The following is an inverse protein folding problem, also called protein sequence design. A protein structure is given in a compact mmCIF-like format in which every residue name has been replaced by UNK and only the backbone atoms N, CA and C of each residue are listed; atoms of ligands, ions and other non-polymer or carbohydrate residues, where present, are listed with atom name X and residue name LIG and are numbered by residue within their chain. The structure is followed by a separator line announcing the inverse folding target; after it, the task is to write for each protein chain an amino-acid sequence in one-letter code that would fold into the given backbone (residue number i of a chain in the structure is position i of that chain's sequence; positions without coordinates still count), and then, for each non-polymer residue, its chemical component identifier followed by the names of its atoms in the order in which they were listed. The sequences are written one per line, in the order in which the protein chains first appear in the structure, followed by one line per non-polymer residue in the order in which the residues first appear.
data_IF_146471537169
#
_entry.id   IF_146471537169
#
_cell.length_a   1.000
_cell.length_b   1.000
_cell.length_c   1.000
_cell.angle_alpha   90.00
_cell.angle_beta   90.00
_cell.angle_gamma   90.00
#
_symmetry.space_group_name_H-M   'P 1'
#
loop_
_entity.id
_entity.type
_entity.pdbx_description
1 polymer ?
#
# COMPACT_ATOMS: atom_id res chain seq x y z
N UNK A 1 3.52 -48.68 28.23
CA UNK A 1 3.93 -47.34 28.70
C UNK A 1 5.32 -46.73 28.47
N UNK A 2 5.14 -45.81 27.49
CA UNK A 2 6.41 -45.27 26.57
C UNK A 2 6.17 -43.31 27.23
N UNK A 3 7.43 -42.81 27.92
CA UNK A 3 7.21 -41.58 28.14
C UNK A 3 7.61 -40.61 27.23
N UNK A 4 7.04 -39.76 26.28
CA UNK A 4 7.53 -38.75 25.33
C UNK A 4 8.10 -37.36 26.44
N UNK A 5 9.15 -36.91 26.18
CA UNK A 5 9.73 -36.43 26.87
C UNK A 5 10.01 -35.27 25.74
N UNK A 6 9.02 -33.93 26.88
CA UNK A 6 9.22 -32.52 26.64
C UNK A 6 10.50 -31.53 26.20
N UNK A 7 11.00 -31.47 25.08
CA UNK A 7 12.04 -30.62 24.94
C UNK A 7 12.08 -29.27 24.61
N UNK A 8 11.85 -28.26 25.89
CA UNK A 8 12.08 -27.10 25.91
C UNK A 8 13.04 -26.54 24.97
N UNK A 9 12.83 -25.73 23.35
CA UNK A 9 13.71 -25.06 23.24
C UNK A 9 13.98 -23.60 23.17
N UNK A 10 14.52 -23.16 24.96
CA UNK A 10 14.78 -21.63 24.71
C UNK A 10 15.16 -20.83 23.37
N UNK A 11 14.81 -20.10 23.41
CA UNK A 11 15.53 -18.71 21.85
C UNK A 11 15.73 -17.76 22.43
N UNK A 12 17.00 -17.66 22.75
CA UNK A 12 17.87 -16.42 23.39
C UNK A 12 17.63 -15.62 22.16
N UNK A 13 17.19 -14.38 22.55
CA UNK A 13 16.77 -12.87 21.75
C UNK A 13 17.82 -12.40 22.22
N UNK A 14 18.63 -11.79 21.02
CA UNK A 14 20.35 -10.68 21.29
C UNK A 14 19.56 -9.84 20.84
N UNK A 15 19.25 -9.11 21.63
CA UNK A 15 18.50 -7.26 21.40
C UNK A 15 20.22 -6.31 21.11
N UNK A 16 20.12 -6.27 20.05
CA UNK A 16 21.21 -5.16 19.91
C UNK A 16 20.61 -3.61 19.90
N UNK A 17 20.40 -3.15 21.29
CA UNK A 17 20.39 -1.95 21.60
C UNK A 17 21.74 -1.44 21.29
N UNK A 18 21.41 -0.53 20.45
CA UNK A 18 22.29 1.01 20.04
C UNK A 18 22.15 1.72 20.48
N UNK A 19 22.31 2.26 21.58
CA UNK A 19 22.89 3.56 22.12
C UNK A 19 23.64 4.24 21.82
N UNK A 20 22.35 5.22 21.00
CA UNK A 20 22.72 6.61 20.25
C UNK A 20 23.68 7.51 21.69
N UNK A 21 24.58 7.99 21.86
CA UNK A 21 25.29 9.15 23.04
C UNK A 21 24.74 10.36 22.25
N UNK A 22 24.00 10.97 22.88
CA UNK A 22 24.03 12.62 22.68
C UNK A 22 25.06 13.04 23.55
N UNK A 23 25.99 14.04 22.81
CA UNK A 23 26.99 15.06 23.47
C UNK A 23 25.69 16.44 24.37
N UNK A 24 25.59 16.26 25.81
CA UNK A 24 25.45 16.60 26.46
C UNK A 24 25.98 18.43 26.44
N UNK A 25 25.39 19.12 25.77
CA UNK A 25 25.78 20.75 25.67
C UNK A 25 25.16 21.42 27.11
N UNK A 26 26.12 21.81 27.36
CA UNK A 26 26.21 23.08 29.09
C UNK A 26 25.08 23.95 28.76
N UNK A 27 24.30 23.94 29.82
CA UNK A 27 23.60 25.19 29.90
C UNK A 27 24.20 26.54 30.26
N UNK A 28 24.06 27.09 29.56
CA UNK A 28 24.77 28.77 30.02
C UNK A 28 23.51 29.45 30.16
N UNK A 29 22.60 30.16 31.45
CA UNK A 29 22.00 30.78 31.77
C UNK A 29 22.20 32.29 31.36
N UNK A 30 21.29 32.78 30.46
CA UNK A 30 21.21 34.18 30.52
C UNK A 30 19.81 34.86 29.31
N UNK A 31 18.90 35.10 29.93
CA UNK A 31 18.36 36.08 29.49
C UNK A 31 17.93 36.19 28.46
N UNK A 32 15.71 36.30 28.56
CA UNK A 32 14.95 37.27 27.84
C UNK A 32 15.15 37.66 26.17
N UNK A 33 14.63 37.06 25.56
CA UNK A 33 13.78 37.70 24.19
C UNK A 33 13.33 36.94 23.44
N UNK A 34 11.71 36.95 23.53
CA UNK A 34 10.78 37.06 22.12
C UNK A 34 10.63 35.13 21.59
N UNK A 35 9.42 34.57 22.04
CA UNK A 35 8.64 33.29 21.52
C UNK A 35 9.08 33.75 20.08
N UNK A 36 9.83 32.94 19.61
CA UNK A 36 9.69 32.64 17.88
C UNK A 36 11.22 31.36 17.94
N UNK A 37 10.60 30.36 17.98
CA UNK A 37 11.66 29.27 17.70
C UNK A 37 10.90 27.81 18.33
N UNK A 38 9.97 27.49 18.40
CA UNK A 38 9.47 26.39 18.13
C UNK A 38 8.49 25.67 16.93
N UNK A 39 8.30 26.60 15.84
CA UNK A 39 7.82 26.00 14.46
C UNK A 39 9.22 25.25 13.63
N UNK A 40 10.30 25.61 13.80
CA UNK A 40 11.45 25.41 12.64
C UNK A 40 11.84 23.79 12.76
N UNK A 41 11.86 22.89 13.73
CA UNK A 41 12.81 21.71 13.91
C UNK A 41 10.95 20.84 13.74
N UNK A 42 10.26 20.89 13.33
CA UNK A 42 9.01 19.93 13.23
C UNK A 42 9.27 20.11 11.22
N UNK A 43 9.36 20.79 10.72
CA UNK A 43 9.48 21.09 9.25
C UNK A 43 10.39 20.59 8.41
N UNK A 44 11.74 20.23 8.86
CA UNK A 44 12.44 19.32 7.79
C UNK A 44 12.28 17.98 7.80
N UNK A 45 11.36 17.40 8.71
CA UNK A 45 10.93 16.05 8.43
C UNK A 45 9.65 15.59 7.81
N UNK A 46 9.11 16.50 7.64
CA UNK A 46 7.92 16.24 6.58
C UNK A 46 7.69 16.51 4.91
N UNK A 47 9.00 17.46 4.65
CA UNK A 47 9.46 17.12 3.10
C UNK A 47 8.63 18.47 2.54
N UNK A 48 8.93 18.66 1.48
CA UNK A 48 8.23 20.15 0.84
C UNK A 48 6.68 19.49 0.28
N UNK A 49 5.97 20.69 0.25
CA UNK A 49 4.49 20.37 0.27
C UNK A 49 4.64 20.04 -1.60
N UNK A 50 3.77 19.22 -2.21
CA UNK A 50 3.63 19.04 -3.35
C UNK A 50 2.45 20.06 -4.01
N UNK A 51 3.11 20.53 -5.40
CA UNK A 51 1.59 21.16 -5.94
C UNK A 51 0.85 20.40 -6.63
N UNK A 52 -0.27 20.89 -7.32
CA UNK A 52 -1.47 20.11 -7.87
C UNK A 52 -1.00 19.96 -9.69
N UNK A 53 -0.84 18.26 -9.75
CA UNK A 53 -0.42 18.39 -11.35
C UNK A 53 0.94 18.44 -11.00
N UNK A 54 1.82 18.42 -10.14
CA UNK A 54 3.74 18.37 -10.33
C UNK A 54 4.09 16.87 -10.96
N UNK A 55 5.28 17.17 -11.55
CA UNK A 55 6.54 16.44 -11.65
C UNK A 55 7.28 16.11 -11.04
N UNK A 56 7.26 15.46 -10.23
CA UNK A 56 9.11 15.16 -9.40
C UNK A 56 9.32 14.21 -10.17
N UNK A 57 11.13 14.70 -10.36
CA UNK A 57 12.02 14.08 -11.61
C UNK A 57 13.41 14.26 -10.30
N UNK A 58 13.41 15.15 -9.14
CA UNK A 58 14.40 14.74 -8.47
C UNK A 58 13.83 13.56 -6.70
N UNK A 59 15.08 12.94 -6.73
CA UNK A 59 15.09 12.48 -5.01
C UNK A 59 14.98 13.15 -4.15
N UNK A 60 13.76 12.93 -2.93
CA UNK A 60 13.85 13.59 -1.67
C UNK A 60 12.58 13.31 -0.73
N UNK A 61 12.23 14.30 0.08
CA UNK A 61 11.16 13.81 0.57
C UNK A 61 10.22 15.02 0.11
N UNK A 62 8.63 14.72 0.35
CA UNK A 62 7.95 15.75 -0.28
C UNK A 62 6.63 15.12 0.96
N UNK A 63 5.41 16.25 0.72
CA UNK A 63 4.09 15.68 1.62
C UNK A 63 3.00 16.21 0.88
N UNK A 64 1.97 15.15 0.88
CA UNK A 64 0.86 15.33 0.26
C UNK A 64 -0.30 15.62 1.10
N UNK A 65 -0.79 17.07 0.96
CA UNK A 65 -2.39 16.95 1.71
C UNK A 65 -3.13 17.72 1.35
N UNK A 66 -4.83 17.74 1.34
CA UNK A 66 -5.51 18.74 1.03
C UNK A 66 -6.44 18.46 -0.25
N UNK A 67 -6.88 19.38 -1.51
CA UNK A 67 -7.34 18.79 -2.63
C UNK A 67 -6.78 18.65 -3.49
N UNK A 68 -6.06 18.03 -4.43
CA UNK A 68 -5.94 18.17 -5.73
C UNK A 68 -7.08 17.83 -6.82
N UNK A 69 -6.66 18.30 -8.21
CA UNK A 69 -7.60 18.09 -9.44
C UNK A 69 -6.80 17.61 -10.44
N UNK A 70 -5.62 17.59 -9.99
CA UNK A 70 -4.52 16.78 -11.49
C UNK A 70 -3.65 15.80 -11.04
N UNK A 71 -2.98 14.87 -11.49
CA UNK A 71 -2.16 13.99 -11.54
C UNK A 71 -1.02 14.82 -11.07
N UNK A 72 -0.74 14.35 -9.84
CA UNK A 72 0.95 14.45 -9.31
C UNK A 72 1.30 12.95 -10.26
N UNK A 73 3.07 13.38 -10.65
CA UNK A 73 3.67 11.83 -11.05
C UNK A 73 4.92 12.21 -10.92
N UNK A 74 5.14 11.07 -10.45
CA UNK A 74 6.80 10.57 -9.88
C UNK A 74 7.78 10.00 -10.90
N UNK A 75 8.51 10.24 -11.15
CA UNK A 75 9.46 10.00 -12.54
C UNK A 75 11.10 10.57 -12.19
N UNK A 76 11.70 9.61 -11.39
CA UNK A 76 12.56 9.43 -10.61
C UNK A 76 13.39 8.34 -11.47
N UNK A 77 14.43 8.29 -12.58
CA UNK A 77 15.22 7.11 -12.46
C UNK A 77 16.08 6.87 -11.75
N UNK A 78 16.42 5.66 -11.08
CA UNK A 78 17.18 4.77 -10.07
C UNK A 78 17.56 5.93 -8.70
N UNK A 79 16.50 6.65 -8.79
CA UNK A 79 16.67 7.58 -7.46
C UNK A 79 15.19 6.89 -6.75
N UNK A 80 15.22 7.70 -5.18
CA UNK A 80 14.46 7.33 -4.12
C UNK A 80 13.55 8.66 -3.50
N UNK A 81 12.37 8.40 -3.44
CA UNK A 81 11.63 9.59 -3.47
C UNK A 81 10.75 9.24 -2.11
N UNK A 82 10.70 9.75 -1.28
CA UNK A 82 9.61 9.64 0.37
C UNK A 82 8.60 10.67 0.01
N UNK A 83 7.29 10.08 0.03
CA UNK A 83 5.91 10.71 -0.29
C UNK A 83 5.15 10.34 1.67
N UNK A 84 4.87 12.09 2.25
CA UNK A 84 4.45 11.62 3.47
C UNK A 84 3.23 12.33 3.12
N UNK A 85 2.03 11.38 3.25
CA UNK A 85 0.72 11.80 3.43
C UNK A 85 0.14 12.75 4.44
N UNK A 86 0.42 13.78 5.04
CA UNK A 86 0.22 14.82 6.24
C UNK A 86 -1.40 15.30 6.60
N UNK A 87 -2.19 14.91 6.03
CA UNK A 87 -3.59 15.12 5.92
C UNK A 87 -3.99 14.14 4.85
N UNK A 88 -5.88 14.53 4.89
CA UNK A 88 -7.08 14.43 3.90
C UNK A 88 -6.02 14.30 2.07
N UNK A 89 -5.69 13.64 1.54
CA UNK A 89 -6.18 13.81 -0.15
C UNK A 89 -7.40 13.42 -0.54
N UNK A 90 -7.59 15.01 -1.44
CA UNK A 90 -9.24 14.48 -2.45
C UNK A 90 -8.53 14.94 -4.01
N UNK A 91 -9.08 13.68 -4.53
CA UNK A 91 -9.34 14.70 -5.91
C UNK A 91 -10.32 14.42 -6.74
N UNK A 92 -11.43 15.33 -7.09
CA UNK A 92 -12.15 15.47 -7.15
C UNK A 92 -12.93 15.41 -9.06
N UNK A 93 -11.77 15.77 -9.58
CA UNK A 93 -11.84 16.24 -11.26
C UNK A 93 -10.97 15.49 -11.90
N UNK A 94 -10.36 13.99 -11.29
CA UNK A 94 -9.46 13.08 -12.64
C UNK A 94 -10.75 12.86 -13.75
N UNK A 95 -10.60 12.57 -14.32
CA UNK A 95 -11.42 11.79 -15.41
C UNK A 95 -10.86 10.47 -15.44
N UNK A 96 -11.83 9.51 -15.80
CA UNK A 96 -11.89 7.81 -15.72
C UNK A 96 -10.58 7.12 -15.47
N UNK A 97 -9.78 7.76 -16.24
CA UNK A 97 -9.01 6.56 -16.65
C UNK A 97 -7.25 7.26 -15.96
N UNK A 98 -7.54 8.27 -15.43
CA UNK A 98 -6.74 9.03 -14.48
C UNK A 98 -5.86 8.52 -13.14
N UNK A 99 -5.27 8.89 -12.90
CA UNK A 99 -4.50 8.70 -11.34
C UNK A 99 -4.26 9.77 -10.71
N UNK A 100 -4.61 10.03 -9.11
CA UNK A 100 -4.21 11.04 -8.31
C UNK A 100 -2.28 10.99 -8.30
N UNK A 101 -2.41 9.69 -8.17
CA UNK A 101 -0.61 9.60 -8.22
C UNK A 101 -0.17 8.33 -8.76
N UNK A 102 0.36 9.24 -9.88
CA UNK A 102 1.53 8.51 -11.04
C UNK A 102 2.77 7.94 -10.71
N UNK A 103 3.17 6.72 -10.67
CA UNK A 103 4.66 6.59 -10.42
C UNK A 103 5.16 5.62 -11.90
N UNK A 104 6.08 6.40 -12.29
CA UNK A 104 6.89 6.05 -13.65
C UNK A 104 7.91 5.29 -13.08
N UNK A 105 8.91 5.70 -12.47
CA UNK A 105 10.07 5.29 -12.39
C UNK A 105 10.97 5.29 -10.58
N UNK A 106 12.02 4.61 -10.33
CA UNK A 106 12.17 5.11 -9.27
C UNK A 106 12.05 4.58 -7.40
N UNK A 107 12.66 4.19 -6.64
CA UNK A 107 12.29 3.79 -5.54
C UNK A 107 11.93 4.96 -4.70
N UNK A 108 10.16 4.35 -4.46
CA UNK A 108 9.14 5.30 -4.11
C UNK A 108 8.92 4.78 -2.35
N UNK A 109 8.87 5.58 -1.54
CA UNK A 109 8.34 4.87 -0.19
C UNK A 109 6.63 6.40 -0.37
N UNK A 110 5.88 5.74 0.42
CA UNK A 110 4.57 6.68 0.79
C UNK A 110 4.23 6.00 2.16
N UNK A 111 4.30 6.89 2.74
CA UNK A 111 4.27 6.89 4.32
C UNK A 111 2.85 7.73 4.88
N UNK A 112 1.94 7.17 5.27
CA UNK A 112 0.34 6.86 5.36
C UNK A 112 0.13 7.11 6.80
N UNK A 113 0.83 7.13 7.94
CA UNK A 113 1.13 6.57 9.12
C UNK A 113 -0.09 6.44 10.30
N UNK A 114 -0.58 8.22 9.52
CA UNK A 114 -1.93 8.33 10.23
C UNK A 114 -2.99 8.19 10.21
N UNK A 115 -3.18 7.29 9.01
CA UNK A 115 -3.92 6.41 8.31
C UNK A 115 -4.95 7.74 7.53
N UNK A 116 -4.44 8.73 6.88
CA UNK A 116 -5.20 10.02 6.29
C UNK A 116 -6.21 9.06 5.29
N UNK A 117 -7.30 9.68 5.14
CA UNK A 117 -7.71 9.23 3.80
C UNK A 117 -7.50 9.93 2.42
N UNK A 118 -7.09 9.30 1.77
CA UNK A 118 -6.54 9.30 -0.03
C UNK A 118 -7.64 9.08 -0.84
N UNK A 119 -8.64 9.64 -0.91
CA UNK A 119 -9.64 9.69 -2.15
C UNK A 119 -9.93 9.83 -3.64
N UNK A 120 -10.42 9.89 -4.03
CA UNK A 120 -10.83 9.74 -5.86
C UNK A 120 -12.43 9.72 -5.37
N UNK A 121 -13.26 10.76 -6.72
CA UNK A 121 -14.17 10.64 -7.09
C UNK A 121 -14.06 9.80 -8.65
N UNK A 122 -13.30 9.87 -8.80
CA UNK A 122 -13.30 8.91 -10.24
C UNK A 122 -11.69 8.81 -10.50
N UNK A 123 -11.22 7.96 -11.39
CA UNK A 123 -9.88 7.60 -11.99
C UNK A 123 -9.66 6.64 -10.58
N UNK A 124 -8.22 6.59 -10.06
CA UNK A 124 -7.24 5.63 -9.02
C UNK A 124 -6.75 6.74 -8.26
N UNK A 125 -6.36 5.97 -7.22
CA UNK A 125 -5.51 6.95 -5.99
C UNK A 125 -4.29 6.53 -6.38
N UNK A 126 -3.65 5.74 -6.85
CA UNK A 126 -2.54 5.35 -6.78
C UNK A 126 -1.99 4.30 -8.26
N UNK A 127 -1.33 4.68 -9.40
CA UNK A 127 -0.86 3.79 -10.32
C UNK A 127 0.59 3.91 -10.16
N UNK A 128 1.14 2.74 -10.38
CA UNK A 128 2.52 2.57 -10.55
C UNK A 128 2.37 1.59 -12.16
N UNK A 129 3.33 2.56 -13.28
CA UNK A 129 3.49 2.29 -13.90
C UNK A 129 4.78 2.06 -15.35
N UNK A 130 5.30 1.25 -15.26
CA UNK A 130 6.57 0.77 -15.67
C UNK A 130 6.25 0.08 -16.88
N UNK A 131 5.31 0.67 -17.64
CA UNK A 131 5.09 0.24 -19.30
C UNK A 131 5.91 0.44 -20.55
N UNK A 132 6.83 1.41 -19.86
CA UNK A 132 8.26 1.47 -20.75
C UNK A 132 9.52 0.92 -20.88
N UNK A 133 9.96 0.22 -19.78
CA UNK A 133 11.12 -0.76 -19.27
C UNK A 133 11.38 -0.37 -18.60
N UNK A 134 11.27 0.56 -17.63
CA UNK A 134 11.43 1.43 -16.31
C UNK A 134 11.51 0.02 -15.27
N UNK A 135 11.96 0.79 -14.34
CA UNK A 135 11.83 0.07 -13.04
C UNK A 135 11.24 1.05 -11.96
N UNK A 136 9.83 0.69 -11.34
CA UNK A 136 9.24 1.22 -9.86
C UNK A 136 9.63 0.33 -9.15
N UNK A 137 9.99 0.72 -7.73
CA UNK A 137 9.54 -0.42 -6.53
C UNK A 137 9.35 0.79 -5.54
N UNK A 138 7.83 0.73 -5.18
CA UNK A 138 6.55 1.34 -4.46
C UNK A 138 6.84 0.46 -2.57
N UNK A 139 7.28 0.99 -2.37
CA UNK A 139 6.82 0.74 -0.68
C UNK A 139 5.59 1.53 0.21
N UNK A 140 4.39 1.39 0.47
CA UNK A 140 3.48 1.88 1.19
C UNK A 140 3.18 1.09 2.59
N UNK A 141 2.96 2.61 3.50
CA UNK A 141 3.12 2.48 4.52
C UNK A 141 1.87 3.15 5.54
N UNK A 142 0.66 1.68 5.52
CA UNK A 142 -0.63 2.60 6.30
C UNK A 142 -1.47 2.83 5.09
N UNK A 143 -2.70 4.49 5.54
CA UNK A 143 -3.10 5.03 4.69
C UNK A 143 -4.61 4.07 4.32
N UNK A 144 -5.55 4.80 4.28
CA UNK A 144 -6.90 4.79 3.74
C UNK A 144 -7.02 4.91 2.42
N UNK A 145 -7.18 4.73 1.44
CA UNK A 145 -7.24 4.68 -0.07
C UNK A 145 -8.69 4.31 -0.50
N UNK A 146 -9.41 4.98 -1.32
CA UNK A 146 -10.73 5.11 -1.63
C UNK A 146 -10.76 5.73 -3.38
N UNK A 147 -11.35 4.54 -3.74
CA UNK A 147 -11.60 5.15 -5.37
C UNK A 147 -13.07 4.82 -5.71
N UNK A 148 -14.05 5.81 -6.23
CA UNK A 148 -15.59 5.73 -6.57
C UNK A 148 -15.63 5.66 -8.00
N UNK A 149 -14.63 5.56 -8.41
CA UNK A 149 -13.96 5.61 -10.70
C UNK A 149 -13.69 3.88 -10.80
N UNK A 150 -12.73 3.88 -10.49
CA UNK A 150 -11.92 2.47 -11.24
C UNK A 150 -11.18 1.75 -10.14
N UNK A 151 -10.15 1.23 -10.15
CA UNK A 151 -9.33 0.20 -9.32
C UNK A 151 -8.81 1.63 -8.36
N UNK A 152 -8.31 1.24 -7.05
CA UNK A 152 -7.98 2.13 -6.08
C UNK A 152 -6.51 2.42 -6.08
N UNK A 153 -5.66 1.14 -6.19
CA UNK A 153 -4.27 0.53 -6.25
C UNK A 153 -3.73 0.00 -7.57
N UNK A 154 -3.32 0.09 -8.57
CA UNK A 154 -3.00 -0.71 -10.00
C UNK A 154 -1.47 -0.36 -10.19
N UNK A 155 -0.86 -1.31 -10.16
CA UNK A 155 0.35 -2.07 -10.31
C UNK A 155 0.30 -2.65 -11.66
N UNK A 156 0.67 -1.86 -12.20
CA UNK A 156 1.20 -1.87 -13.87
C UNK A 156 2.56 -2.38 -14.31
N UNK A 157 3.47 -3.67 -13.64
CA UNK A 157 4.68 -3.84 -13.93
C UNK A 157 5.56 -3.81 -12.95
N UNK A 158 5.23 -3.09 -12.40
CA UNK A 158 6.16 -2.15 -10.98
C UNK A 158 6.50 -3.55 -9.90
N UNK A 159 6.78 -3.21 -8.56
CA UNK A 159 7.08 -4.30 -7.58
C UNK A 159 6.62 -3.23 -6.67
N UNK A 160 5.30 -3.63 -5.84
CA UNK A 160 4.97 -2.92 -4.84
C UNK A 160 4.90 -3.84 -3.36
N UNK A 161 5.04 -3.30 -1.84
CA UNK A 161 5.24 -3.69 -0.96
C UNK A 161 4.27 -2.50 -0.14
N UNK A 162 3.50 -3.36 0.64
CA UNK A 162 2.16 -3.13 1.38
C UNK A 162 1.58 -3.16 2.11
N UNK A 163 1.90 -2.45 3.70
CA UNK A 163 2.07 -2.79 4.80
C UNK A 163 0.66 -1.96 5.39
N UNK A 164 0.21 -2.82 6.17
CA UNK A 164 -1.45 -2.11 6.69
C UNK A 164 -2.41 -1.45 5.88
N UNK A 165 -1.74 -1.32 4.69
CA UNK A 165 -2.81 -0.68 3.68
C UNK A 165 -4.44 -0.82 3.60
N UNK A 166 -4.88 0.14 3.77
CA UNK A 166 -6.69 -0.06 3.53
C UNK A 166 -7.02 0.17 1.93
N UNK A 167 -7.30 -0.02 1.22
CA UNK A 167 -7.99 0.11 -0.25
C UNK A 167 -9.28 -0.72 -0.69
N UNK A 168 -9.87 0.67 -0.51
CA UNK A 168 -11.52 0.55 -1.07
C UNK A 168 -11.66 0.81 -2.54
N UNK A 169 -12.56 -0.09 -3.23
CA UNK A 169 -12.82 0.19 -4.44
C UNK A 169 -14.75 -0.10 -4.36
N UNK A 170 -15.00 1.29 -4.99
CA UNK A 170 -16.82 0.85 -5.03
C UNK A 170 -17.10 0.35 -6.10
N UNK A 171 -16.18 0.42 -7.37
CA UNK A 171 -17.13 -0.26 -8.43
C UNK A 171 -15.63 -1.12 -9.28
N UNK A 172 -14.82 -1.30 -8.71
CA UNK A 172 -13.89 -2.25 -9.24
C UNK A 172 -12.39 -2.93 -8.36
N UNK A 173 -11.38 -3.01 -8.52
CA UNK A 173 -10.86 -3.67 -7.66
C UNK A 173 -10.17 -2.54 -6.55
N UNK A 174 -10.14 -3.23 -5.28
CA UNK A 174 -9.23 -2.48 -4.45
C UNK A 174 -7.82 -2.52 -4.56
N UNK A 175 -7.37 -3.67 -5.20
CA UNK A 175 -5.67 -4.03 -6.00
C UNK A 175 -5.87 -4.52 -6.89
N UNK A 176 -5.34 -3.88 -7.91
CA UNK A 176 -5.46 -4.81 -9.18
C UNK A 176 -3.56 -4.72 -9.49
N UNK A 177 -3.13 -6.18 -9.85
CA UNK A 177 -1.69 -6.51 -10.00
C UNK A 177 -1.52 -6.93 -11.16
N UNK A 178 -0.76 -6.56 -12.24
CA UNK A 178 -0.05 -6.95 -13.45
C UNK A 178 1.33 -6.84 -13.18
N UNK A 179 2.14 -6.69 -12.24
CA UNK A 179 3.73 -6.52 -11.94
C UNK A 179 3.63 -7.90 -10.31
N UNK A 180 4.36 -7.64 -9.52
CA UNK A 180 4.70 -8.17 -8.32
C UNK A 180 3.80 -7.48 -6.88
N UNK A 181 3.02 -7.98 -6.36
CA UNK A 181 3.12 -7.48 -4.93
C UNK A 181 3.14 -8.43 -3.73
N UNK A 182 3.88 -7.77 -2.57
CA UNK A 182 3.87 -8.54 -1.64
C UNK A 182 3.01 -7.52 -0.58
N UNK A 183 2.02 -8.03 0.03
CA UNK A 183 0.83 -7.47 0.82
C UNK A 183 1.22 -8.28 2.12
N UNK A 184 1.63 -6.99 3.37
CA UNK A 184 1.54 -7.64 4.70
C UNK A 184 0.35 -7.09 5.56
N UNK A 185 -0.40 -7.04 5.65
CA UNK A 185 -1.57 -6.70 6.68
C UNK A 185 -2.48 -5.92 5.85
N UNK A 186 -3.39 -4.86 6.42
CA UNK A 186 -4.25 -4.23 5.67
C UNK A 186 -5.63 -5.04 5.45
N UNK A 187 -6.68 -3.89 4.95
CA UNK A 187 -8.21 -4.37 4.55
C UNK A 187 -7.82 -3.88 2.76
N UNK A 188 -8.65 -5.18 2.09
CA UNK A 188 -8.80 -4.74 0.48
C UNK A 188 -10.27 -4.97 0.41
N UNK A 189 -11.44 -3.95 -0.03
CA UNK A 189 -12.96 -4.27 -0.12
C UNK A 189 -13.12 -3.62 -1.61
N UNK A 190 -13.88 -4.70 -1.88
CA UNK A 190 -14.74 -4.19 -3.47
C UNK A 190 -15.87 -4.21 -2.92
N UNK A 191 -17.13 -2.92 -3.17
CA UNK A 191 -18.62 -3.61 -3.63
C UNK A 191 -18.81 -4.31 -5.22
N UNK A 192 -17.79 -4.04 -5.77
CA UNK A 192 -18.33 -4.55 -7.54
C UNK A 192 -18.13 -5.74 -7.45
N UNK A 193 -18.60 -6.25 -8.47
CA UNK A 193 -18.23 -7.89 -9.32
C UNK A 193 -17.51 -7.83 -9.66
N UNK A 194 -16.30 -6.81 -9.69
CA UNK A 194 -15.03 -7.01 -10.03
C UNK A 194 -13.87 -8.02 -8.45
N UNK A 195 -13.19 -8.48 -8.84
CA UNK A 195 -12.75 -9.22 -7.64
C UNK A 195 -12.05 -7.69 -6.95
N UNK A 196 -11.73 -7.72 -5.51
CA UNK A 196 -11.06 -7.21 -4.85
C UNK A 196 -9.59 -7.51 -4.59
N UNK A 197 -9.44 -8.44 -5.30
CA UNK A 197 -7.69 -8.34 -5.32
C UNK A 197 -7.48 -8.78 -6.80
N UNK A 198 -7.21 -8.52 -7.50
CA UNK A 198 -7.36 -9.20 -9.03
C UNK A 198 -5.40 -9.34 -9.59
N UNK A 199 -5.01 -10.43 -9.66
CA UNK A 199 -3.63 -10.88 -9.94
C UNK A 199 -3.92 -11.08 -11.69
N UNK A 200 -3.79 -9.94 -12.45
CA UNK A 200 -4.57 -10.32 -13.52
C UNK A 200 -3.45 -10.82 -14.89
N UNK A 201 -2.66 -11.20 -14.79
CA UNK A 201 -1.48 -11.60 -16.02
C UNK A 201 -0.84 -12.92 -15.70
N UNK A 202 -0.56 -13.21 -16.73
CA UNK A 202 0.08 -15.03 -15.95
C UNK A 202 1.40 -14.81 -15.58
N UNK A 203 2.20 -13.73 -15.78
CA UNK A 203 3.68 -13.45 -15.26
C UNK A 203 3.39 -12.58 -13.78
N UNK A 204 2.14 -11.79 -13.88
CA UNK A 204 2.42 -11.07 -12.59
C UNK A 204 2.59 -12.26 -10.95
N UNK A 205 2.56 -12.00 -10.05
CA UNK A 205 2.81 -12.27 -9.19
C UNK A 205 1.93 -11.66 -7.66
N UNK A 206 1.36 -12.29 -6.98
CA UNK A 206 0.78 -11.84 -5.54
C UNK A 206 1.75 -12.90 -4.44
N UNK A 207 2.09 -11.98 -3.14
CA UNK A 207 2.02 -12.65 -1.93
C UNK A 207 1.26 -12.32 -0.70
N UNK A 208 0.09 -13.03 -0.24
CA UNK A 208 -1.16 -12.23 0.50
C UNK A 208 -0.48 -13.13 1.85
N UNK A 209 0.13 -12.28 3.07
CA UNK A 209 0.58 -12.61 4.55
C UNK A 209 -0.76 -12.29 5.28
N UNK A 210 -0.23 -12.85 6.58
CA UNK A 210 -1.17 -13.44 7.48
C UNK A 210 -2.17 -12.47 7.86
N UNK A 211 -1.93 -11.01 8.41
CA UNK A 211 -3.09 -10.03 8.60
C UNK A 211 -3.61 -9.84 7.46
N UNK A 212 -3.70 -9.90 6.11
CA UNK A 212 -4.57 -9.51 4.85
C UNK A 212 -5.91 -9.70 5.34
N UNK A 213 -6.78 -8.79 4.99
CA UNK A 213 -8.16 -8.78 5.07
C UNK A 213 -8.78 -8.55 3.69
N UNK A 214 -9.32 -9.89 3.42
CA UNK A 214 -10.07 -9.17 1.76
C UNK A 214 -11.37 -9.60 1.73
N UNK A 215 -12.21 -8.40 1.11
CA UNK A 215 -13.65 -8.93 1.07
C UNK A 215 -14.47 -8.22 -0.26
N UNK A 216 -15.41 -8.85 -0.75
CA UNK A 216 -16.39 -8.27 -1.92
C UNK A 216 -17.41 -9.02 -2.02
N UNK A 217 -18.46 -6.99 -2.03
CA UNK A 217 -20.10 -7.56 -1.24
C UNK A 217 -20.27 -8.42 -3.07
N UNK A 218 -20.30 -8.28 -3.97
CA UNK A 218 -20.73 -8.81 -5.19
C UNK A 218 -19.40 -9.65 -6.56
N UNK A 219 -18.53 -9.80 -5.96
CA UNK A 219 -17.38 -10.62 -6.77
C UNK A 219 -16.58 -11.70 -5.93
N UNK A 220 -15.90 -12.25 -6.33
CA UNK A 220 -15.00 -13.04 -5.68
C UNK A 220 -13.72 -11.92 -4.85
N UNK A 221 -13.38 -12.23 -3.41
CA UNK A 221 -12.15 -11.45 -2.82
C UNK A 221 -11.22 -11.57 -3.68
N UNK A 222 -10.56 -13.14 -4.16
CA UNK A 222 -9.45 -12.91 -4.58
C UNK A 222 -9.52 -13.41 -6.10
N UNK A 223 -8.95 -12.62 -7.22
CA UNK A 223 -8.73 -13.74 -8.74
C UNK A 223 -7.23 -13.56 -9.36
N UNK A 224 -7.06 -15.08 -9.62
CA UNK A 224 -5.65 -14.73 -9.93
C UNK A 224 -5.36 -15.87 -11.20
N UNK A 225 -4.16 -14.93 -11.95
CA UNK A 225 -4.23 -15.58 -13.34
C UNK A 225 -2.77 -16.06 -13.64
N UNK A 226 -1.70 -15.14 -12.69
CA UNK A 226 -0.59 -15.44 -12.56
C UNK A 226 -0.39 -16.29 -11.37
N UNK A 227 0.86 -16.03 -10.49
CA UNK A 227 1.06 -17.02 -9.51
C UNK A 227 0.66 -16.10 -7.99
N UNK A 228 0.14 -16.55 -7.23
CA UNK A 228 -0.36 -16.09 -6.05
C UNK A 228 -0.17 -17.38 -4.87
N UNK A 229 0.58 -16.80 -4.04
CA UNK A 229 1.02 -17.85 -2.33
C UNK A 229 0.35 -16.73 -1.49
N UNK A 230 -0.72 -17.39 -0.61
CA UNK A 230 -1.66 -17.09 0.22
C UNK A 230 -0.71 -17.62 1.92
N UNK A 231 -0.32 -16.54 2.41
CA UNK A 231 0.30 -17.64 3.63
C UNK A 231 -0.46 -17.61 4.79
N UNK A 232 -1.40 -16.73 4.89
CA UNK A 232 -2.55 -16.28 5.45
C UNK A 232 -3.69 -15.83 5.60
N UNK A 233 -4.34 -14.92 6.08
CA UNK A 233 -5.21 -14.12 6.47
C UNK A 233 -6.80 -14.32 6.10
N UNK A 234 -7.88 -13.47 6.07
CA UNK A 234 -9.08 -13.40 6.04
C UNK A 234 -9.60 -12.92 4.58
N UNK A 235 -10.21 -14.24 4.04
CA UNK A 235 -11.16 -14.26 2.65
C UNK A 235 -12.31 -14.11 2.53
N UNK A 236 -13.45 -12.85 2.13
CA UNK A 236 -14.78 -13.06 2.72
C UNK A 236 -15.42 -12.72 1.22
N UNK A 237 -16.26 -13.82 0.56
CA UNK A 237 -17.33 -13.12 -0.16
C UNK A 237 -18.98 -12.97 0.24
N UNK A 238 -19.45 -12.36 0.37
CA UNK A 238 -20.94 -11.52 0.58
C UNK A 238 -21.83 -11.95 -0.69
N UNK A 239 -21.45 -12.57 -1.61
CA UNK A 239 -22.07 -13.41 -3.08
C UNK A 239 -21.88 -14.55 -2.69
N UNK A 240 -21.96 -15.44 -3.70
CA UNK A 240 -22.04 -16.63 -4.46
C UNK A 240 -21.01 -17.30 -4.90
N UNK A 241 -20.12 -16.14 -5.09
CA UNK A 241 -18.56 -16.35 -6.01
C UNK A 241 -17.99 -17.00 -4.67
N UNK A 242 -16.66 -17.80 -5.53
CA UNK A 242 -16.13 -18.22 -4.86
C UNK A 242 -15.31 -17.20 -3.64
N UNK A 243 -14.54 -17.73 -2.80
CA UNK A 243 -13.19 -17.07 -2.26
C UNK A 243 -12.22 -16.42 -2.96
N UNK A 244 -12.01 -17.94 -3.71
CA UNK A 244 -10.60 -17.96 -4.45
C UNK A 244 -11.09 -18.27 -6.01
N UNK A 245 -10.54 -17.44 -6.87
CA UNK A 245 -11.33 -17.65 -8.00
C UNK A 245 -9.79 -17.85 -9.06
N UNK A 246 -9.27 -18.85 -9.30
CA UNK A 246 -8.08 -19.45 -10.30
C UNK A 246 -8.48 -19.61 -11.53
N UNK A 247 -7.75 -19.23 -12.77
CA UNK A 247 -7.86 -19.25 -13.89
C UNK A 247 -7.22 -20.53 -14.30
N UNK A 248 -7.31 -21.87 -15.33
CA UNK A 248 -6.50 -22.53 -16.18
C UNK A 248 -5.00 -21.74 -16.42
N UNK A 249 -3.82 -22.52 -16.10
CA UNK A 249 -2.39 -21.81 -16.01
C UNK A 249 -1.85 -21.01 -15.23
N UNK A 250 -2.62 -20.97 -14.62
CA UNK A 250 -2.14 -20.44 -12.82
C UNK A 250 -1.92 -20.60 -11.71
N UNK A 251 -1.05 -20.24 -10.83
CA UNK A 251 -0.71 -21.30 -10.17
C UNK A 251 -1.12 -20.27 -8.46
N UNK A 252 -1.96 -20.95 -8.16
CA UNK A 252 -2.29 -20.56 -6.67
C UNK A 252 -1.48 -21.67 -5.32
N UNK A 253 -0.99 -21.41 -4.45
CA UNK A 253 -0.19 -22.12 -3.22
C UNK A 253 -1.38 -21.61 -2.16
N UNK A 254 -1.61 -22.09 -1.31
CA UNK A 254 -2.76 -21.48 0.10
C UNK A 254 -1.90 -22.35 1.29
N UNK A 255 -1.34 -21.74 2.05
CA UNK A 255 -0.45 -22.33 2.94
C UNK A 255 -1.35 -22.34 4.46
N UNK A 256 -2.35 -21.09 4.56
CA UNK A 256 -3.20 -20.85 5.83
C UNK A 256 -4.09 -19.99 4.84
N UNK A 257 -4.84 -19.55 6.06
CA UNK A 257 -6.13 -18.42 5.82
C UNK A 257 -6.98 -19.08 6.26
N UNK A 258 -8.39 -18.10 6.55
CA UNK A 258 -9.98 -18.30 6.71
C UNK A 258 -10.62 -17.95 5.26
N UNK A 259 -11.26 -18.63 4.53
CA UNK A 259 -12.40 -18.13 3.79
C UNK A 259 -13.43 -18.78 3.94
N UNK A 260 -14.46 -17.50 3.49
CA UNK A 260 -15.75 -17.01 3.91
C UNK A 260 -16.35 -16.92 2.99
N UNK A 261 -17.59 -17.56 2.50
CA UNK A 261 -18.49 -17.37 1.39
C UNK A 261 -20.02 -18.06 1.28
N UNK A 262 -21.13 -17.37 0.72
CA UNK A 262 -21.95 -17.95 0.58
C UNK A 262 -22.17 -19.06 -0.15
N UNK A 263 -21.20 -18.76 -1.04
CA UNK A 263 -21.28 -20.05 -2.54
C UNK A 263 -20.09 -21.08 -2.17
N UNK A 264 -20.29 -22.17 -2.98
CA UNK A 264 -19.88 -23.37 -2.23
C UNK A 264 -18.84 -23.05 -3.21
N UNK A 265 -17.15 -23.92 -2.21
CA UNK A 265 -16.07 -23.68 -2.38
C UNK A 265 -16.02 -25.51 -3.03
N UNK A 266 -15.80 -25.47 -4.64
CA UNK A 266 -15.24 -26.13 -5.07
C UNK A 266 -14.22 -26.69 -5.28
#
# INVERSE_FOLDING_TARGET
MKKFGTRLISAVLAGCMMASVLPASAFAAGRTGSETGVSAQASENQGRILEDGEEITESGTYSMSGPYTETVTINVPDGNVVINITGPVVNSNLGRTDNALLIRNGTVTINNLQNNEFSVTSGRCIRVDVSTGAKATVTMNGGIYKSSGIETLFNFYGTVYLHDVTSFSEYDNALNNWGTAYVYGGKYESKSSAPAVYNRTGTSRIELNDDVEVSNESGCPVTNIGTADINGGRYTSQSTSLCINTTANSTTNIHGGTFEGKGTCK
#
